data_IF_213293040599
#
_entry.id   IF_213293040599
#
_cell.length_a   1.000
_cell.length_b   1.000
_cell.length_c   1.000
_cell.angle_alpha   90.00
_cell.angle_beta   90.00
_cell.angle_gamma   90.00
#
_symmetry.space_group_name_H-M   'P 1'
#
loop_
_entity.id
_entity.type
_entity.pdbx_description
1 polymer ?
#
# COMPACT_ATOMS: atom_id res chain seq x y z
N UNK A 1 -44.22 14.04 -49.99
CA UNK A 1 -44.41 14.58 -48.33
C UNK A 1 -44.39 12.94 -47.88
N UNK A 2 -43.54 12.32 -47.45
CA UNK A 2 -43.70 11.45 -46.54
C UNK A 2 -43.09 11.93 -45.16
N UNK A 3 -43.86 12.17 -44.07
CA UNK A 3 -43.40 12.44 -42.62
C UNK A 3 -42.57 11.39 -42.08
N UNK A 4 -41.38 11.98 -42.39
CA UNK A 4 -40.15 11.19 -40.91
C UNK A 4 -40.76 11.56 -39.85
N UNK A 5 -41.04 10.35 -39.10
CA UNK A 5 -41.74 10.87 -37.86
C UNK A 5 -40.02 10.43 -37.00
N UNK A 6 -39.39 11.29 -36.69
CA UNK A 6 -38.32 11.32 -36.47
C UNK A 6 -38.24 11.03 -34.95
N UNK A 7 -38.19 9.47 -34.64
CA UNK A 7 -37.95 8.74 -33.25
C UNK A 7 -37.04 9.64 -32.77
N UNK A 8 -36.74 9.96 -31.88
CA UNK A 8 -35.61 10.56 -30.97
C UNK A 8 -34.93 9.79 -30.05
N UNK A 9 -34.75 8.37 -30.49
CA UNK A 9 -33.89 7.24 -29.59
C UNK A 9 -33.19 7.58 -28.74
N UNK A 10 -33.08 7.50 -27.46
CA UNK A 10 -32.29 7.81 -26.29
C UNK A 10 -31.93 5.75 -25.93
N UNK A 11 -30.65 5.87 -24.91
CA UNK A 11 -30.09 5.02 -24.31
C UNK A 11 -31.99 3.98 -23.50
N UNK A 12 -31.76 3.01 -23.57
CA UNK A 12 -32.95 2.22 -22.66
C UNK A 12 -32.03 1.69 -21.41
N UNK A 13 -33.04 1.69 -20.47
CA UNK A 13 -32.50 1.56 -18.99
C UNK A 13 -31.89 -0.06 -19.30
N UNK A 14 -32.83 -1.06 -19.71
CA UNK A 14 -32.49 -2.12 -20.07
C UNK A 14 -31.12 -2.53 -20.39
N UNK A 15 -30.94 -1.77 -21.46
CA UNK A 15 -29.32 -1.67 -22.06
C UNK A 15 -28.33 -1.38 -21.38
N UNK A 16 -28.52 -0.01 -20.89
CA UNK A 16 -27.68 0.35 -19.44
C UNK A 16 -27.43 -0.52 -17.96
N UNK A 17 -28.71 -1.65 -17.81
CA UNK A 17 -28.66 -2.59 -16.74
C UNK A 17 -27.87 -3.64 -17.21
N UNK A 18 -27.76 -4.56 -18.58
CA UNK A 18 -27.10 -5.51 -19.59
C UNK A 18 -25.48 -4.81 -19.62
N UNK A 19 -25.28 -3.33 -19.30
CA UNK A 19 -23.69 -2.86 -19.08
C UNK A 19 -23.27 -3.09 -17.85
N UNK A 20 -24.14 -2.56 -16.94
CA UNK A 20 -23.61 -2.83 -15.70
C UNK A 20 -22.87 -4.52 -14.99
N UNK A 21 -23.85 -5.43 -16.26
CA UNK A 21 -24.01 -7.22 -15.86
C UNK A 21 -22.62 -7.55 -16.53
N UNK A 22 -22.20 -6.54 -17.93
CA UNK A 22 -20.86 -7.34 -18.28
C UNK A 22 -19.68 -6.59 -17.69
N UNK A 23 -19.95 -5.41 -17.28
CA UNK A 23 -18.83 -4.61 -16.66
C UNK A 23 -18.68 -5.79 -15.43
N UNK A 24 -19.64 -6.02 -14.21
CA UNK A 24 -19.13 -6.90 -13.19
C UNK A 24 -18.63 -8.62 -13.27
N UNK A 25 -19.50 -8.76 -15.33
CA UNK A 25 -18.78 -10.38 -15.33
C UNK A 25 -17.38 -10.73 -15.65
N UNK A 26 -17.16 -9.47 -16.72
CA UNK A 26 -15.47 -9.55 -17.24
C UNK A 26 -14.39 -9.04 -16.19
N UNK A 27 -13.72 -9.95 -15.78
CA UNK A 27 -12.69 -9.53 -14.74
C UNK A 27 -11.90 -8.37 -15.45
N UNK A 28 -11.48 -7.50 -14.54
CA UNK A 28 -10.65 -6.38 -14.90
C UNK A 28 -11.33 -5.46 -16.12
N UNK A 29 -12.61 -5.21 -16.16
CA UNK A 29 -13.50 -3.95 -17.00
C UNK A 29 -13.31 -2.66 -16.89
N UNK A 30 -12.64 -1.98 -16.99
CA UNK A 30 -12.43 -0.72 -16.45
C UNK A 30 -13.86 -0.28 -16.75
N UNK A 31 -14.63 -0.23 -18.07
CA UNK A 31 -16.17 0.45 -18.31
C UNK A 31 -17.07 -0.02 -19.47
N UNK A 32 -18.37 -0.43 -19.34
CA UNK A 32 -19.14 -0.67 -20.59
C UNK A 32 -20.05 0.24 -21.03
N UNK A 33 -19.84 -0.08 -22.38
CA UNK A 33 -20.65 1.61 -23.36
C UNK A 33 -21.91 1.11 -24.09
N UNK A 34 -23.12 1.54 -24.21
CA UNK A 34 -24.06 1.59 -25.45
C UNK A 34 -23.74 2.51 -26.45
N UNK A 35 -23.93 1.57 -27.55
CA UNK A 35 -23.70 2.71 -28.85
C UNK A 35 -25.59 2.89 -29.12
N UNK A 36 -26.01 3.69 -29.18
CA UNK A 36 -27.43 3.78 -29.69
C UNK A 36 -28.18 4.71 -30.78
N UNK A 37 -28.83 4.07 -31.38
CA UNK A 37 -29.65 5.44 -32.65
C UNK A 37 -30.53 6.64 -32.14
N UNK A 38 -29.30 7.47 -32.57
CA UNK A 38 -29.82 8.70 -31.39
C UNK A 38 -28.85 9.71 -32.21
N UNK A 39 -29.30 11.34 -31.88
CA UNK A 39 -28.36 12.50 -32.30
C UNK A 39 -27.98 13.38 -31.18
N UNK A 40 -28.46 12.90 -30.11
CA UNK A 40 -28.51 13.68 -28.66
C UNK A 40 -27.93 13.07 -27.48
N UNK A 41 -26.99 13.18 -26.43
CA UNK A 41 -26.93 12.35 -25.42
C UNK A 41 -27.63 13.45 -24.01
N UNK A 42 -28.36 12.42 -23.53
CA UNK A 42 -30.12 12.84 -23.13
C UNK A 42 -29.55 12.72 -21.43
N UNK A 43 -28.42 12.41 -20.95
CA UNK A 43 -28.01 11.99 -19.95
C UNK A 43 -26.98 11.92 -19.42
N UNK A 44 -25.84 12.81 -19.24
CA UNK A 44 -24.65 12.90 -18.69
C UNK A 44 -24.92 12.94 -17.32
N UNK A 45 -25.20 11.93 -16.81
CA UNK A 45 -24.84 11.55 -15.49
C UNK A 45 -23.39 11.36 -14.93
N UNK A 46 -22.54 12.13 -14.63
CA UNK A 46 -21.20 12.19 -13.90
C UNK A 46 -21.95 12.39 -12.63
N UNK A 47 -21.60 10.72 -12.10
CA UNK A 47 -21.91 10.13 -10.36
C UNK A 47 -20.94 11.11 -10.02
N UNK A 48 -21.27 12.17 -9.21
CA UNK A 48 -20.74 13.17 -8.28
C UNK A 48 -19.03 12.58 -7.66
N UNK A 49 -18.97 11.22 -7.31
CA UNK A 49 -17.93 10.39 -6.96
C UNK A 49 -16.89 10.44 -7.84
N UNK A 50 -17.43 10.03 -9.43
CA UNK A 50 -16.20 9.98 -10.28
C UNK A 50 -15.71 11.09 -10.90
N UNK A 51 -14.23 11.33 -10.33
CA UNK A 51 -13.51 12.64 -10.80
C UNK A 51 -12.81 12.15 -11.84
N UNK A 52 -12.64 10.86 -11.95
CA UNK A 52 -11.49 10.55 -13.83
C UNK A 52 -12.59 9.74 -14.88
N UNK A 53 -12.05 10.03 -15.80
CA UNK A 53 -12.64 9.16 -17.08
C UNK A 53 -12.92 8.04 -16.95
N UNK A 54 -12.18 7.05 -16.07
CA UNK A 54 -12.29 5.81 -15.87
C UNK A 54 -12.44 5.39 -14.52
N UNK A 55 -12.77 4.64 -13.35
CA UNK A 55 -13.93 3.31 -14.23
C UNK A 55 -15.41 3.72 -14.72
N UNK A 56 -16.06 3.43 -15.88
CA UNK A 56 -18.02 4.01 -15.72
C UNK A 56 -18.73 3.21 -16.87
N UNK A 57 -19.73 3.60 -16.78
CA UNK A 57 -20.80 3.62 -17.79
C UNK A 57 -21.41 4.15 -18.56
N UNK A 58 -21.98 4.05 -19.60
CA UNK A 58 -22.38 5.29 -20.38
C UNK A 58 -22.92 4.75 -21.55
N UNK A 59 -23.67 5.86 -22.44
CA UNK A 59 -23.83 5.35 -23.64
C UNK A 59 -23.78 6.75 -24.67
N UNK A 60 -23.70 5.99 -26.01
CA UNK A 60 -23.28 7.52 -26.54
C UNK A 60 -24.10 7.07 -28.25
N UNK A 61 -24.76 8.52 -28.30
CA UNK A 61 -25.69 8.36 -29.52
C UNK A 61 -24.43 8.27 -30.80
N UNK A 62 -24.89 7.07 -32.07
CA UNK A 62 -24.32 6.87 -32.68
C UNK A 62 -25.51 6.54 -33.78
N UNK A 63 -25.93 7.64 -35.00
CA UNK A 63 -26.60 7.76 -35.66
C UNK A 63 -25.62 7.77 -37.34
N UNK A 64 -26.07 6.84 -38.19
CA UNK A 64 -25.87 7.18 -39.87
C UNK A 64 -26.40 8.72 -40.36
N UNK A 65 -25.49 9.75 -40.71
CA UNK A 65 -26.21 10.56 -41.14
C UNK A 65 -25.07 10.91 -42.89
N UNK A 66 -26.54 12.03 -43.15
CA UNK A 66 -25.91 12.62 -44.66
C UNK A 66 -24.64 13.04 -44.96
N UNK A 67 -24.09 13.47 -43.75
CA UNK A 67 -22.87 14.67 -43.58
C UNK A 67 -21.26 13.31 -43.15
N UNK A 68 -21.89 12.27 -42.99
CA UNK A 68 -20.62 11.26 -42.43
C UNK A 68 -20.64 10.64 -41.00
N UNK A 69 -19.62 9.49 -41.05
CA UNK A 69 -19.38 9.40 -39.59
C UNK A 69 -18.53 10.64 -38.71
N UNK A 70 -17.88 11.07 -39.15
CA UNK A 70 -17.23 12.21 -38.29
C UNK A 70 -17.83 13.42 -37.70
N UNK A 71 -19.46 13.69 -38.42
CA UNK A 71 -20.54 14.10 -37.72
C UNK A 71 -21.04 13.33 -36.57
N UNK A 72 -21.38 12.36 -36.62
CA UNK A 72 -22.10 11.68 -36.09
C UNK A 72 -21.37 10.94 -34.28
N UNK A 73 -19.86 10.76 -34.83
CA UNK A 73 -19.18 10.07 -34.07
C UNK A 73 -18.23 10.90 -32.76
N UNK A 74 -18.55 12.55 -33.47
CA UNK A 74 -17.91 13.12 -32.27
C UNK A 74 -17.04 13.01 -30.99
N UNK A 75 -18.59 12.80 -30.18
CA UNK A 75 -18.67 12.20 -28.64
C UNK A 75 -17.96 11.46 -28.38
N UNK A 76 -17.81 10.19 -29.21
CA UNK A 76 -17.50 8.69 -28.85
C UNK A 76 -15.65 9.16 -28.81
N UNK A 77 -15.62 9.81 -29.77
CA UNK A 77 -14.16 9.94 -30.55
C UNK A 77 -13.36 10.56 -29.56
N UNK A 78 -13.94 12.01 -29.16
CA UNK A 78 -13.71 12.80 -28.09
C UNK A 78 -13.65 11.87 -26.63
N UNK A 79 -14.41 10.86 -26.65
CA UNK A 79 -14.43 9.91 -25.01
C UNK A 79 -13.27 9.07 -25.05
N UNK A 80 -13.12 8.51 -26.67
CA UNK A 80 -11.97 7.79 -27.23
C UNK A 80 -10.41 7.80 -26.77
N UNK A 81 -10.51 9.61 -27.19
CA UNK A 81 -8.59 10.13 -26.86
C UNK A 81 -8.95 10.77 -25.29
N UNK A 82 -10.06 10.72 -24.61
CA UNK A 82 -10.06 11.14 -23.27
C UNK A 82 -9.37 9.62 -22.32
N UNK A 83 -10.04 9.15 -22.90
CA UNK A 83 -9.90 7.64 -22.24
C UNK A 83 -8.11 7.46 -22.52
N UNK A 84 -7.73 7.12 -23.73
CA UNK A 84 -6.50 7.10 -24.06
C UNK A 84 -5.23 7.27 -23.25
N UNK A 85 -5.64 8.99 -22.99
CA UNK A 85 -5.29 9.99 -22.69
C UNK A 85 -5.13 9.60 -21.31
N UNK A 86 -6.07 9.17 -20.34
CA UNK A 86 -6.41 8.83 -19.07
C UNK A 86 -5.46 7.73 -18.71
N UNK A 87 -5.79 6.60 -19.39
CA UNK A 87 -4.83 5.27 -19.12
C UNK A 87 -3.14 5.48 -19.32
N UNK A 88 -2.81 6.44 -20.84
CA UNK A 88 -1.49 6.79 -20.30
C UNK A 88 -0.64 7.70 -19.18
N UNK A 89 -1.51 7.89 -18.64
CA UNK A 89 -1.29 8.46 -17.25
C UNK A 89 -1.06 8.42 -16.45
N UNK A 90 0.51 8.12 -15.58
CA UNK A 90 0.70 7.73 -14.69
C UNK A 90 0.20 8.26 -12.95
N UNK A 91 -0.57 9.29 -13.00
CA UNK A 91 -0.56 10.35 -12.30
C UNK A 91 -2.40 10.28 -11.90
N UNK A 92 -3.11 8.96 -12.19
CA UNK A 92 -4.42 9.40 -12.38
C UNK A 92 -4.78 8.27 -10.75
N UNK A 93 -5.47 8.14 -10.61
CA UNK A 93 -6.01 7.44 -9.53
C UNK A 93 -6.64 5.98 -9.77
N UNK A 94 -6.84 5.73 -11.06
CA UNK A 94 -7.22 4.49 -11.91
C UNK A 94 -5.93 3.71 -11.99
N UNK A 95 -4.99 4.86 -12.57
CA UNK A 95 -3.63 3.86 -12.39
C UNK A 95 -2.97 2.89 -11.23
N UNK A 96 -3.13 4.20 -10.49
CA UNK A 96 -2.56 3.84 -8.86
C UNK A 96 -3.52 2.44 -8.06
N UNK A 97 -4.81 2.19 -8.65
CA UNK A 97 -5.62 1.48 -8.70
C UNK A 97 -5.30 -0.08 -9.25
N UNK A 98 -5.00 0.43 -10.66
CA UNK A 98 -4.44 -0.91 -11.62
C UNK A 98 -3.02 -1.46 -11.37
N UNK A 99 -2.25 -0.87 -10.46
CA UNK A 99 -0.86 -1.22 -10.08
C UNK A 99 -1.14 -2.00 -9.25
N UNK A 100 -1.92 -1.41 -7.86
CA UNK A 100 -2.13 -2.31 -6.58
C UNK A 100 -2.94 -3.82 -6.77
N UNK A 101 -3.47 -3.68 -7.54
CA UNK A 101 -4.93 -4.85 -7.86
C UNK A 101 -3.87 -5.73 -8.79
N UNK A 102 -2.90 -5.71 -9.85
CA UNK A 102 -1.83 -6.27 -10.27
C UNK A 102 -1.21 -6.88 -9.63
N UNK A 103 -0.22 -5.87 -8.49
CA UNK A 103 0.42 -6.46 -7.40
C UNK A 103 -0.25 -7.32 -7.07
N UNK A 104 -1.42 -7.62 -6.23
CA UNK A 104 -1.74 -8.49 -4.80
C UNK A 104 -2.59 -9.81 -6.16
N UNK A 105 -2.62 -9.59 -7.47
CA UNK A 105 -3.08 -10.64 -8.06
C UNK A 105 -1.75 -11.73 -8.58
N UNK A 106 -0.64 -10.63 -8.75
CA UNK A 106 0.89 -11.45 -9.06
C UNK A 106 0.39 -13.30 -8.49
N UNK A 107 1.06 -14.51 -9.47
CA UNK A 107 0.81 -15.54 -9.03
C UNK A 107 1.91 -15.54 -8.51
N UNK A 108 2.40 -16.54 -7.84
CA UNK A 108 2.99 -17.35 -6.45
C UNK A 108 3.26 -16.71 -4.92
N UNK A 109 2.36 -15.89 -4.55
CA UNK A 109 1.87 -15.39 -3.53
C UNK A 109 0.83 -16.53 -2.72
N UNK A 110 1.38 -17.47 -1.90
CA UNK A 110 0.12 -17.93 -1.27
C UNK A 110 -0.93 -16.74 -0.41
N UNK A 111 -1.81 -17.46 -0.52
CA UNK A 111 -2.94 -16.40 0.48
C UNK A 111 -2.77 -16.98 1.77
N UNK A 112 -2.48 -16.29 2.63
CA UNK A 112 -2.14 -16.59 4.19
C UNK A 112 -3.70 -16.31 4.81
N UNK A 113 -4.11 -17.51 5.02
CA UNK A 113 -5.23 -17.78 5.94
C UNK A 113 -4.70 -17.31 7.40
N UNK A 114 -4.50 -16.30 8.19
CA UNK A 114 -4.58 -15.80 9.29
C UNK A 114 -5.17 -15.21 9.97
N UNK A 115 -5.75 -15.30 10.91
CA UNK A 115 -6.68 -14.35 12.11
C UNK A 115 -6.08 -13.54 12.65
N UNK A 116 -4.81 -13.44 12.65
CA UNK A 116 -3.56 -12.90 13.33
C UNK A 116 -4.56 -11.28 13.13
N UNK A 117 -4.84 -10.46 13.84
CA UNK A 117 -5.14 -9.25 13.60
C UNK A 117 -4.21 -8.59 15.01
N UNK A 118 -4.18 -6.91 14.19
CA UNK A 118 -3.67 -5.86 15.06
C UNK A 118 -4.60 -4.47 15.19
N UNK A 119 -4.77 -3.76 15.76
CA UNK A 119 -5.33 -2.35 15.87
C UNK A 119 -4.15 -1.18 15.18
N UNK A 120 -3.35 -1.28 15.41
CA UNK A 120 -2.14 0.29 15.26
C UNK A 120 -1.44 0.50 13.69
N UNK A 121 -2.54 -0.66 12.96
CA UNK A 121 -1.73 -0.23 11.67
C UNK A 121 -2.37 0.86 10.81
N UNK A 122 -1.92 1.64 10.35
CA UNK A 122 -2.39 2.73 9.18
C UNK A 122 -2.46 1.98 8.06
N UNK A 123 -1.76 1.03 7.41
CA UNK A 123 -1.83 0.49 5.79
C UNK A 123 -1.75 -1.01 6.04
N UNK A 124 -2.23 -1.65 4.85
CA UNK A 124 -2.31 -3.31 4.80
C UNK A 124 -0.93 -3.64 5.20
N UNK A 125 -1.06 -5.15 5.96
CA UNK A 125 0.28 -5.53 6.26
C UNK A 125 0.85 -5.70 5.31
N UNK A 126 1.13 -6.12 4.09
CA UNK A 126 1.67 -6.42 3.43
C UNK A 126 2.22 -5.15 2.79
N UNK A 127 2.03 -3.68 3.10
CA UNK A 127 2.33 -2.32 2.66
C UNK A 127 2.66 -1.75 3.85
N UNK A 128 2.85 -2.34 5.14
CA UNK A 128 3.71 -1.62 6.62
C UNK A 128 4.85 -2.23 6.64
N UNK A 129 5.85 -1.54 6.47
CA UNK A 129 7.48 -1.73 6.84
C UNK A 129 7.44 -1.84 8.24
N UNK A 130 8.10 -2.62 8.64
CA UNK A 130 9.14 -2.83 10.49
C UNK A 130 10.45 -3.07 10.53
N UNK A 131 10.64 -2.20 10.96
CA UNK A 131 11.95 -2.54 11.46
C UNK A 131 12.16 -3.34 12.61
N UNK A 132 13.18 -4.28 12.41
CA UNK A 132 13.50 -5.64 13.49
C UNK A 132 14.29 -4.93 14.45
N UNK A 133 14.35 -4.36 15.63
CA UNK A 133 15.30 -3.60 16.77
C UNK A 133 15.84 -4.11 17.35
N UNK A 134 16.71 -4.89 17.67
CA UNK A 134 18.10 -5.60 18.32
C UNK A 134 17.76 -5.04 19.80
N UNK A 135 17.79 -5.78 20.90
CA UNK A 135 17.83 -4.78 22.53
C UNK A 135 19.44 -5.85 22.61
N UNK A 136 20.53 -5.01 22.80
CA UNK A 136 21.68 -5.88 23.29
C UNK A 136 21.45 -6.16 24.72
N UNK A 137 20.67 -5.32 25.83
CA UNK A 137 20.98 -5.97 27.25
C UNK A 137 20.43 -4.79 27.90
N UNK A 138 20.02 -5.14 29.17
CA UNK A 138 18.95 -4.76 30.06
C UNK A 138 18.59 -3.04 29.91
N UNK A 139 20.16 -2.74 29.94
CA UNK A 139 20.80 -1.23 30.23
C UNK A 139 20.04 -0.36 29.09
N UNK A 140 20.37 -1.32 28.02
CA UNK A 140 19.67 -0.58 26.80
C UNK A 140 18.35 -0.56 26.57
N UNK A 141 17.33 -1.74 27.10
CA UNK A 141 15.84 -2.22 27.27
C UNK A 141 15.78 -0.38 27.87
N UNK A 142 16.30 -0.23 29.02
CA UNK A 142 15.93 0.79 30.42
C UNK A 142 16.01 2.02 29.60
N UNK A 143 16.87 2.07 28.87
CA UNK A 143 17.43 3.72 27.82
C UNK A 143 16.54 3.62 27.04
N UNK A 144 15.76 3.08 26.21
CA UNK A 144 14.67 2.88 25.35
C UNK A 144 13.64 3.26 25.34
N UNK A 145 13.09 2.62 26.76
CA UNK A 145 11.95 2.63 28.03
C UNK A 145 11.76 4.02 28.18
N UNK A 146 12.60 4.71 28.99
CA UNK A 146 12.72 5.94 29.68
C UNK A 146 13.09 7.39 28.52
N UNK A 147 13.63 6.80 27.37
CA UNK A 147 13.90 8.17 26.68
C UNK A 147 13.06 8.01 25.88
N UNK A 148 12.36 7.18 25.20
CA UNK A 148 11.19 6.59 24.12
C UNK A 148 12.83 7.06 22.74
N UNK A 149 13.74 6.34 22.68
CA UNK A 149 14.30 6.34 21.56
C UNK A 149 15.15 5.23 21.02
N UNK A 150 14.79 4.92 20.10
CA UNK A 150 15.98 3.46 19.59
C UNK A 150 16.95 4.17 18.54
N UNK A 151 17.99 3.51 18.47
CA UNK A 151 19.06 3.66 17.68
C UNK A 151 19.51 2.48 16.89
N UNK A 152 19.83 2.65 15.52
CA UNK A 152 20.58 1.89 14.95
C UNK A 152 22.28 3.01 14.49
N UNK A 153 22.89 2.18 13.86
CA UNK A 153 24.34 2.20 13.64
C UNK A 153 24.74 3.32 12.11
N UNK A 154 25.35 4.10 11.98
CA UNK A 154 25.50 5.07 10.88
C UNK A 154 27.31 4.82 10.35
N UNK A 155 27.54 5.63 9.31
CA UNK A 155 28.74 5.72 8.87
C UNK A 155 29.10 4.25 8.21
N UNK A 156 31.07 4.70 8.17
CA UNK A 156 31.66 3.48 7.78
C UNK A 156 32.03 2.23 8.57
N UNK A 157 30.98 1.46 8.84
CA UNK A 157 31.08 0.14 9.61
C UNK A 157 29.91 -1.13 8.98
N UNK A 158 30.29 -2.02 9.92
CA UNK A 158 29.82 -3.35 9.56
C UNK A 158 28.24 -3.06 10.08
N UNK A 159 27.43 -3.54 9.19
CA UNK A 159 25.73 -2.75 9.61
C UNK A 159 25.68 -1.57 10.17
N UNK A 160 26.37 -0.73 9.53
CA UNK A 160 25.84 0.89 9.44
C UNK A 160 24.99 0.73 7.95
N UNK A 161 23.68 1.32 8.77
CA UNK A 161 22.54 2.34 7.75
C UNK A 161 22.83 3.26 6.40
N UNK A 162 22.37 2.82 5.33
CA UNK A 162 22.85 4.28 4.80
C UNK A 162 21.49 5.44 4.64
N UNK A 163 21.83 6.42 4.53
CA UNK A 163 20.54 7.71 4.19
C UNK A 163 19.88 7.54 3.46
N UNK A 164 18.63 7.27 3.28
CA UNK A 164 17.58 6.44 2.21
C UNK A 164 17.13 5.29 1.97
N UNK A 165 18.05 4.36 3.04
CA UNK A 165 17.68 2.99 2.75
C UNK A 165 16.23 2.62 3.67
N UNK A 166 15.70 1.49 3.22
CA UNK A 166 14.17 1.37 4.29
C UNK A 166 14.14 1.25 5.56
N UNK A 167 15.24 1.25 6.18
CA UNK A 167 15.34 0.93 7.70
C UNK A 167 15.25 2.72 7.98
N UNK A 168 15.06 3.32 7.71
CA UNK A 168 14.77 4.34 8.06
C UNK A 168 13.55 5.11 7.50
N UNK A 169 12.96 4.50 6.29
CA UNK A 169 11.90 4.88 5.99
C UNK A 169 10.63 3.95 6.42
N UNK A 170 10.91 2.71 7.69
CA UNK A 170 9.72 1.98 8.45
C UNK A 170 9.32 2.60 9.32
N UNK A 171 7.58 2.74 9.41
CA UNK A 171 6.97 3.41 10.27
C UNK A 171 6.98 2.57 11.90
N UNK A 172 7.17 1.43 11.80
CA UNK A 172 7.01 0.45 12.58
C UNK A 172 8.19 -0.16 13.02
N UNK A 173 8.38 -0.23 14.10
CA UNK A 173 9.41 -0.87 15.11
C UNK A 173 9.09 -1.85 15.82
N UNK A 174 9.65 -3.13 15.15
CA UNK A 174 9.42 -4.00 16.76
C UNK A 174 10.65 -4.71 17.74
N UNK A 175 10.66 -3.99 18.49
CA UNK A 175 12.15 -4.79 19.76
C UNK A 175 11.84 -5.86 20.16
N UNK A 176 13.45 -6.64 19.94
CA UNK A 176 13.34 -8.18 20.12
C UNK A 176 14.60 -8.35 20.73
N UNK A 177 14.57 -9.01 22.06
CA UNK A 177 15.74 -9.72 22.30
C UNK A 177 15.96 -10.98 22.48
N UNK A 178 17.63 -11.41 22.95
CA UNK A 178 17.77 -12.74 23.16
C UNK A 178 17.72 -13.01 24.74
N UNK A 179 16.65 -14.28 24.95
CA UNK A 179 16.40 -14.50 26.65
C UNK A 179 16.69 -15.95 26.90
N UNK A 180 17.73 -16.40 27.42
CA UNK A 180 17.49 -17.68 27.49
C UNK A 180 17.51 -18.83 26.12
N UNK A 181 18.59 -17.91 25.31
CA UNK A 181 18.78 -18.60 24.15
C UNK A 181 18.22 -18.53 23.15
N UNK A 182 16.55 -17.89 23.45
CA UNK A 182 16.03 -17.32 22.16
C UNK A 182 15.69 -16.53 21.99
N UNK A 183 15.02 -16.03 20.66
CA UNK A 183 14.46 -14.57 21.02
C UNK A 183 13.23 -14.15 20.70
N UNK A 184 12.80 -13.23 21.57
CA UNK A 184 11.59 -12.58 21.82
C UNK A 184 11.37 -11.11 21.71
N UNK A 185 9.92 -11.62 21.35
CA UNK A 185 9.57 -10.04 21.45
C UNK A 185 9.22 -9.11 22.34
N UNK A 186 9.45 -7.88 22.20
CA UNK A 186 9.56 -7.01 23.88
C UNK A 186 8.66 -5.61 23.88
N UNK A 187 8.87 -5.07 22.74
CA UNK A 187 7.88 -4.21 22.66
C UNK A 187 7.92 -3.63 20.82
N UNK A 188 6.89 -3.09 21.05
CA UNK A 188 6.20 -2.52 19.03
C UNK A 188 6.26 -0.53 19.82
N UNK A 189 6.90 0.12 18.73
CA UNK A 189 6.19 1.14 18.48
C UNK A 189 6.07 1.94 17.25
N UNK A 190 5.37 2.78 16.82
CA UNK A 190 5.42 3.56 16.00
C UNK A 190 6.72 4.62 15.81
N UNK A 191 7.45 4.62 14.80
CA UNK A 191 8.66 5.54 14.61
C UNK A 191 8.38 6.91 13.89
N UNK A 192 8.56 8.25 14.94
CA UNK A 192 8.09 9.27 15.01
C UNK A 192 8.93 10.30 13.61
N UNK A 193 10.28 9.89 13.81
CA UNK A 193 11.61 10.44 13.29
C UNK A 193 12.61 10.08 13.32
N UNK A 194 13.72 10.09 12.39
CA UNK A 194 14.83 9.76 12.63
C UNK A 194 16.04 11.18 12.93
N UNK A 195 17.32 11.22 13.90
CA UNK A 195 18.17 12.19 13.99
C UNK A 195 19.68 11.77 13.91
N UNK A 196 20.36 12.50 13.38
CA UNK A 196 21.67 11.58 13.42
C UNK A 196 22.06 12.23 14.84
N UNK A 197 22.83 11.59 15.36
CA UNK A 197 23.84 11.59 17.04
C UNK A 197 25.07 10.73 17.04
N UNK A 198 25.75 11.76 17.33
CA UNK A 198 27.43 11.27 18.07
C UNK A 198 27.35 10.25 18.66
N UNK A 199 28.68 9.45 18.67
CA UNK A 199 28.66 8.52 20.37
C UNK A 199 28.87 9.44 21.57
N UNK A 200 29.25 11.18 21.16
CA UNK A 200 28.80 11.60 22.55
C UNK A 200 27.44 12.06 23.17
N UNK A 201 26.84 12.60 21.83
CA UNK A 201 25.71 12.76 22.28
C UNK A 201 24.36 11.48 23.07
N UNK A 202 24.98 10.31 22.68
CA UNK A 202 24.23 8.78 22.72
C UNK A 202 24.95 8.70 24.42
N UNK A 203 25.88 8.98 24.70
CA UNK A 203 26.74 9.20 25.98
C UNK A 203 25.92 9.82 27.16
N UNK A 204 25.91 11.18 26.47
CA UNK A 204 25.40 12.00 27.17
C UNK A 204 23.86 11.77 27.81
N UNK A 205 23.10 10.81 26.70
CA UNK A 205 21.64 10.61 27.60
C UNK A 205 21.60 9.46 27.88
N UNK A 206 23.17 8.72 28.57
CA UNK A 206 23.36 7.66 29.48
C UNK A 206 23.06 6.60 28.44
N UNK A 207 23.50 5.94 27.08
CA UNK A 207 23.54 5.29 26.23
C UNK A 207 24.59 4.09 26.51
N UNK A 208 24.11 2.85 27.00
CA UNK A 208 25.25 2.04 27.27
C UNK A 208 26.17 1.59 25.98
N UNK A 209 27.21 2.45 26.33
CA UNK A 209 28.85 2.12 26.08
C UNK A 209 28.35 2.21 24.27
N UNK A 210 28.51 3.46 23.46
CA UNK A 210 28.80 3.64 21.75
C UNK A 210 30.14 2.65 21.30
N UNK A 211 29.58 2.03 20.27
CA UNK A 211 30.77 1.25 20.04
C UNK A 211 31.15 1.72 18.52
N UNK A 212 30.77 3.48 18.65
CA UNK A 212 31.24 3.69 17.24
C UNK A 212 30.83 5.13 17.03
N UNK A 213 31.06 6.20 15.92
CA UNK A 213 31.22 7.64 16.11
C UNK A 213 29.54 7.98 15.64
N UNK A 214 29.06 7.87 14.86
CA UNK A 214 27.23 8.13 14.24
C UNK A 214 26.44 6.40 14.54
N UNK A 215 25.40 7.23 14.29
CA UNK A 215 24.42 6.83 14.83
C UNK A 215 23.00 7.63 14.35
N UNK A 216 22.04 7.11 13.90
CA UNK A 216 20.72 7.17 13.69
C UNK A 216 19.85 7.20 14.81
N UNK A 217 19.62 7.99 15.36
CA UNK A 217 18.07 7.93 16.71
C UNK A 217 16.82 8.26 16.21
N UNK A 218 15.97 7.27 16.33
CA UNK A 218 14.82 7.44 16.34
C UNK A 218 13.91 7.54 17.62
N UNK A 219 12.95 8.96 17.33
CA UNK A 219 12.00 8.98 18.74
C UNK A 219 11.03 8.10 18.69
N UNK A 220 10.43 7.53 19.67
CA UNK A 220 9.20 6.65 19.15
C UNK A 220 8.34 6.58 20.52
N UNK A 221 7.02 6.25 19.92
CA UNK A 221 5.64 5.69 20.22
C UNK A 221 5.32 4.55 20.54
N UNK A 222 5.11 4.14 22.06
CA UNK A 222 4.75 2.77 22.00
C UNK A 222 3.47 2.58 21.70
N UNK A 223 3.13 1.26 21.11
CA UNK A 223 2.02 0.51 21.29
C UNK A 223 1.95 0.26 22.80
N UNK A 224 0.19 0.87 22.97
CA UNK A 224 0.08 0.23 24.16
C UNK A 224 0.34 -1.05 24.64
N UNK A 225 -0.18 -1.87 23.35
CA UNK A 225 -0.77 -3.23 23.85
C UNK A 225 -0.17 -4.32 22.99
N UNK A 226 0.86 -5.13 22.79
CA UNK A 226 1.47 -6.12 22.03
C UNK A 226 -0.11 -7.20 21.64
N UNK A 227 0.06 -7.79 20.19
CA UNK A 227 -1.01 -8.53 19.86
C UNK A 227 -0.69 -10.06 20.83
N UNK A 228 -2.11 -10.70 21.31
CA UNK A 228 -1.99 -11.37 21.91
C UNK A 228 -1.10 -12.36 21.68
N UNK A 229 -0.84 -12.66 20.33
CA UNK A 229 -0.14 -13.78 19.93
C UNK A 229 1.20 -13.29 19.27
N UNK A 230 2.05 -12.16 19.86
CA UNK A 230 3.34 -11.65 19.51
C UNK A 230 4.23 -12.45 20.31
N UNK A 231 4.05 -13.81 21.31
CA UNK A 231 5.01 -14.76 21.89
C UNK A 231 5.17 -15.83 20.75
N UNK A 232 4.37 -15.75 19.73
CA UNK A 232 4.34 -16.75 18.55
C UNK A 232 5.35 -16.66 17.60
N UNK A 233 5.47 -15.34 17.47
CA UNK A 233 6.32 -14.91 16.31
C UNK A 233 7.85 -15.66 16.23
N UNK A 234 8.03 -16.46 14.87
CA UNK A 234 9.40 -16.73 15.12
C UNK A 234 10.23 -15.86 14.46
N UNK A 235 10.92 -15.06 15.45
CA UNK A 235 11.34 -14.02 14.94
C UNK A 235 13.02 -14.81 14.26
N UNK A 236 13.77 -16.40 14.85
CA UNK A 236 14.67 -16.22 14.00
C UNK A 236 14.22 -16.65 12.69
N UNK A 237 13.46 -17.11 11.98
CA UNK A 237 12.96 -17.11 10.70
C UNK A 237 12.74 -15.97 10.24
N UNK A 238 12.40 -14.74 11.19
CA UNK A 238 12.49 -13.22 10.40
C UNK A 238 14.00 -12.45 10.08
N UNK A 239 14.78 -13.24 11.17
CA UNK A 239 16.47 -12.90 10.97
C UNK A 239 17.15 -13.86 10.41
N UNK A 240 17.05 -14.60 10.16
CA UNK A 240 17.69 -16.00 8.96
C UNK A 240 18.67 -15.35 8.02
N UNK A 241 18.33 -14.44 7.75
CA UNK A 241 18.96 -14.17 6.43
C UNK A 241 20.20 -12.50 7.02
N UNK A 242 19.98 -12.01 8.41
CA UNK A 242 20.76 -11.64 8.72
C UNK A 242 21.93 -11.20 8.35
N UNK A 243 23.09 -10.66 7.56
CA UNK A 243 24.25 -9.94 7.55
C UNK A 243 24.94 -8.86 8.71
N UNK A 244 26.38 -9.52 9.59
CA UNK A 244 26.68 -8.26 10.03
C UNK A 244 26.45 -7.46 11.18
N UNK A 245 24.83 -8.00 11.85
CA UNK A 245 24.48 -7.15 12.73
C UNK A 245 23.57 -5.48 12.13
N UNK A 246 23.22 -5.75 11.11
CA UNK A 246 22.64 -4.64 10.53
C UNK A 246 20.94 -4.77 10.83
N UNK A 247 20.36 -3.98 11.18
CA UNK A 247 18.71 -4.01 11.37
C UNK A 247 17.94 -4.68 10.12
N UNK A 248 17.38 -5.13 10.04
CA UNK A 248 16.37 -5.80 8.67
C UNK A 248 14.97 -4.83 9.21
N UNK A 249 14.50 -4.89 8.02
CA UNK A 249 13.53 -4.15 7.50
C UNK A 249 12.36 -5.73 7.05
N UNK A 250 11.32 -5.94 7.23
CA UNK A 250 10.32 -6.72 7.11
C UNK A 250 9.20 -5.89 7.15
N UNK A 251 7.85 -6.59 6.39
CA UNK A 251 6.51 -6.36 6.10
C UNK A 251 5.65 -6.84 7.23
N UNK A 252 5.09 -6.24 8.01
CA UNK A 252 3.62 -6.83 8.79
C UNK A 252 3.46 -8.24 7.97
N UNK A 253 3.30 -8.64 7.16
CA UNK A 253 2.49 -9.51 6.66
C UNK A 253 3.72 -10.63 6.56
N UNK A 254 5.06 -10.36 7.23
CA UNK A 254 6.24 -11.28 7.16
C UNK A 254 6.22 -12.00 8.67
N UNK A 255 6.04 -10.75 9.75
CA UNK A 255 5.52 -10.92 10.96
C UNK A 255 4.34 -12.05 10.81
N UNK A 256 3.49 -11.86 10.52
CA UNK A 256 2.22 -12.57 10.52
C UNK A 256 2.68 -14.35 10.10
N UNK A 257 3.37 -14.09 8.90
CA UNK A 257 3.32 -15.44 8.24
C UNK A 257 4.38 -16.00 9.32
N UNK A 258 5.31 -15.33 9.93
CA UNK A 258 6.21 -16.12 11.11
C UNK A 258 5.83 -16.44 12.21
N UNK A 259 4.57 -15.88 12.54
CA UNK A 259 3.74 -16.34 13.81
C UNK A 259 2.66 -17.44 13.57
N UNK A 260 2.11 -17.86 11.94
CA UNK A 260 1.70 -18.82 11.68
C UNK A 260 2.34 -19.53 10.96
N UNK A 261 3.76 -19.92 10.90
CA UNK A 261 4.40 -21.04 10.73
C UNK A 261 4.75 -21.45 11.91
N UNK A 262 4.82 -21.56 13.43
CA UNK A 262 4.37 -21.86 14.58
C UNK A 262 3.01 -23.20 14.69
N UNK A 263 2.61 -23.72 14.32
CA UNK A 263 2.39 -24.78 14.67
C UNK A 263 2.32 -25.03 16.49
N UNK A 264 0.96 -24.72 16.89
CA UNK A 264 0.59 -25.17 18.63
C UNK A 264 1.47 -26.53 19.03
#
# INVERSE_FOLDING_TARGET
MLDESTTFGGAKRDDLLKMHAYRDAISRTAGAYVLYPGSEIKDIRRHPGFKEVLPGLGAFPLRPNNDGLPSSSAALDQFLSDVLTHVASQVTRDERHRFWTATVHRPGDPTLTSSLTTDFLDEPPADTDVLLGFVRNVEHLRWIERLRQYNIRAGDRVGAVEIGGRELGAELLLLYERRNGSLHVVRAAKVARWRPATAGDLSATGYPSPGGDMYFVADLEFVEHLPTWAASIDLELLTSKVRDGAPIVVTWWDVVRAASSVKP
#
